data_IF_480447479080
#
_entry.id   IF_480447479080
#
_cell.length_a   1.000
_cell.length_b   1.000
_cell.length_c   1.000
_cell.angle_alpha   90.00
_cell.angle_beta   90.00
_cell.angle_gamma   90.00
#
_symmetry.space_group_name_H-M   'P 1'
#
loop_
_entity.id
_entity.type
_entity.pdbx_description
1 polymer ?
#
# COMPACT_ATOMS: atom_id res chain seq x y z
N UNK A 1 25.10 -5.71 3.67
CA UNK A 1 23.89 -5.15 3.02
C UNK A 1 22.85 -4.73 4.39
N UNK A 2 22.25 -4.08 3.88
CA UNK A 2 20.81 -3.68 4.32
C UNK A 2 19.83 -4.90 4.37
N UNK A 3 19.20 -4.81 5.36
CA UNK A 3 18.12 -5.67 5.35
C UNK A 3 17.05 -5.03 4.82
N UNK A 4 16.40 -5.97 3.90
CA UNK A 4 15.54 -5.79 2.91
C UNK A 4 14.61 -4.99 3.68
N UNK A 5 13.46 -4.27 3.24
CA UNK A 5 12.50 -3.89 3.95
C UNK A 5 11.27 -4.62 3.73
N UNK A 6 10.38 -4.70 4.64
CA UNK A 6 9.35 -5.38 4.61
C UNK A 6 8.29 -4.42 5.03
N UNK A 7 6.71 -4.94 4.61
CA UNK A 7 5.23 -4.34 4.78
C UNK A 7 5.07 -6.01 4.89
N UNK A 8 4.49 -6.28 6.25
CA UNK A 8 3.90 -7.88 6.68
C UNK A 8 4.79 -8.93 6.19
N UNK A 9 4.05 -9.91 5.05
CA UNK A 9 5.14 -10.87 5.03
C UNK A 9 6.00 -10.56 3.39
N UNK A 10 5.44 -9.52 2.64
CA UNK A 10 6.00 -8.74 1.28
C UNK A 10 7.50 -8.04 1.76
N UNK A 11 7.99 -8.41 0.95
CA UNK A 11 9.52 -7.45 0.47
C UNK A 11 9.37 -6.49 0.04
N UNK A 12 9.53 -4.96 0.05
CA UNK A 12 9.53 -3.96 -0.63
C UNK A 12 10.34 -3.84 -1.45
N UNK A 13 9.80 -3.69 -3.10
CA UNK A 13 10.68 -3.74 -4.06
C UNK A 13 11.06 -2.18 -4.19
N UNK A 14 10.26 -1.77 -4.99
CA UNK A 14 9.94 0.37 -4.42
C UNK A 14 8.66 0.71 -4.33
N UNK A 15 8.44 2.19 -4.05
CA UNK A 15 7.86 2.82 -3.95
C UNK A 15 7.48 3.02 -5.80
N UNK A 16 5.85 2.67 -6.17
CA UNK A 16 5.72 3.07 -7.48
C UNK A 16 4.66 4.17 -7.98
N UNK A 17 3.85 4.95 -6.45
CA UNK A 17 2.95 6.28 -6.66
C UNK A 17 3.03 6.77 -4.74
N UNK A 18 1.99 7.92 -5.46
CA UNK A 18 1.69 8.62 -4.33
C UNK A 18 0.43 9.58 -4.67
N UNK A 19 -0.29 9.25 -3.79
CA UNK A 19 -1.38 10.05 -3.98
C UNK A 19 -2.07 11.52 -2.79
N UNK A 20 -3.09 11.67 -3.28
CA UNK A 20 -3.88 12.61 -1.49
C UNK A 20 -3.23 12.21 -0.42
N UNK A 21 -4.16 10.66 -0.60
CA UNK A 21 -4.26 9.74 0.89
C UNK A 21 -3.50 8.71 1.08
N UNK A 22 -1.66 8.74 0.85
CA UNK A 22 -1.16 7.35 0.31
C UNK A 22 -0.06 7.30 -0.49
N UNK A 23 0.35 6.33 -0.77
CA UNK A 23 1.52 5.87 -1.00
C UNK A 23 1.24 4.32 -1.56
N UNK A 24 1.48 4.39 -3.23
CA UNK A 24 1.71 2.98 -3.48
C UNK A 24 2.69 2.24 -3.85
N UNK A 25 3.13 0.67 -3.52
CA UNK A 25 4.40 0.21 -3.31
C UNK A 25 4.37 -1.07 -4.01
N UNK A 26 5.30 -1.19 -5.04
CA UNK A 26 5.37 -2.82 -5.66
C UNK A 26 5.91 -3.76 -4.36
N UNK A 27 5.72 -4.65 -4.47
CA UNK A 27 6.20 -5.89 -3.34
C UNK A 27 6.31 -7.23 -4.26
N UNK A 28 6.89 -7.81 -3.32
CA UNK A 28 7.43 -9.22 -3.48
C UNK A 28 7.11 -10.67 -2.95
N UNK A 29 6.22 -11.25 -2.72
CA UNK A 29 6.19 -12.69 -2.48
C UNK A 29 7.15 -13.42 -1.81
N UNK A 30 7.03 -14.83 -1.17
CA UNK A 30 7.85 -15.67 -1.01
C UNK A 30 8.19 -16.67 -2.61
N UNK A 31 6.94 -16.40 -2.95
CA UNK A 31 7.22 -16.83 -4.78
C UNK A 31 7.94 -16.21 -5.69
N UNK A 32 8.28 -15.24 -5.09
CA UNK A 32 8.47 -14.22 -6.05
C UNK A 32 7.98 -13.41 -7.26
N UNK A 33 6.23 -13.56 -6.52
CA UNK A 33 5.09 -13.06 -7.50
C UNK A 33 5.31 -11.87 -7.07
N UNK A 34 5.10 -10.58 -7.67
CA UNK A 34 5.24 -9.07 -7.84
C UNK A 34 3.39 -9.05 -7.67
N UNK A 35 3.18 -8.41 -6.19
CA UNK A 35 1.56 -7.45 -5.67
C UNK A 35 2.55 -5.83 -5.72
N UNK A 36 0.80 -4.95 -5.36
CA UNK A 36 0.95 -3.84 -5.05
C UNK A 36 0.18 -3.89 -4.12
N UNK A 37 1.01 -2.97 -2.73
CA UNK A 37 -0.21 -2.22 -1.65
C UNK A 37 -0.19 -0.57 -1.86
N UNK A 38 -1.46 -0.45 -1.39
CA UNK A 38 -1.65 0.70 -1.37
C UNK A 38 -1.95 1.19 0.16
N UNK A 39 -1.44 1.79 0.39
CA UNK A 39 -1.33 2.22 2.08
C UNK A 39 -1.93 3.73 2.02
N UNK A 40 -2.93 3.58 2.73
CA UNK A 40 -4.24 4.83 2.78
C UNK A 40 -3.98 5.45 4.45
N UNK A 41 -4.16 6.74 4.60
CA UNK A 41 -3.80 7.26 5.54
C UNK A 41 -5.09 8.16 5.82
N UNK A 42 -6.27 7.23 6.36
CA UNK A 42 -7.28 7.52 6.62
C UNK A 42 -7.69 8.92 7.85
N UNK A 43 -6.37 9.17 8.34
CA UNK A 43 -6.89 10.19 9.48
C UNK A 43 -6.60 11.55 8.83
N UNK A 44 -6.50 11.97 7.72
CA UNK A 44 -6.67 13.06 6.75
C UNK A 44 -7.85 12.87 6.09
N UNK A 45 -8.45 11.99 6.22
CA UNK A 45 -9.56 11.61 4.82
C UNK A 45 -11.04 11.74 6.07
N UNK A 46 -12.19 13.12 5.05
CA UNK A 46 -13.54 13.56 5.85
C UNK A 46 -14.00 11.89 5.36
N UNK A 47 -15.31 12.03 6.32
CA UNK A 47 -16.45 10.54 6.80
C UNK A 47 -16.94 10.69 4.67
N UNK A 48 -17.04 11.03 4.16
CA UNK A 48 -17.35 10.77 2.98
C UNK A 48 -16.31 10.04 2.23
N UNK A 49 -15.44 10.70 2.29
CA UNK A 49 -13.79 10.30 1.64
C UNK A 49 -13.68 8.45 2.13
N UNK A 50 -13.81 8.42 3.34
CA UNK A 50 -13.62 7.13 3.99
C UNK A 50 -14.95 6.08 3.79
N UNK A 51 -16.13 6.51 3.87
CA UNK A 51 -16.99 5.75 2.97
C UNK A 51 -16.73 5.47 1.87
N UNK A 52 -15.78 6.10 0.85
CA UNK A 52 -15.64 5.98 -0.75
C UNK A 52 -15.00 4.56 -0.66
N UNK A 53 -13.70 4.91 0.29
CA UNK A 53 -13.29 4.05 0.50
C UNK A 53 -12.97 2.23 0.60
N UNK A 54 -14.10 2.50 1.96
CA UNK A 54 -14.71 1.36 2.42
C UNK A 54 -15.70 0.36 0.93
N UNK A 55 -16.65 1.40 0.36
CA UNK A 55 -16.59 0.78 -0.62
C UNK A 55 -16.55 0.13 -2.11
N UNK A 56 -14.59 0.89 -2.15
CA UNK A 56 -13.82 -0.06 -2.75
C UNK A 56 -13.03 -1.13 -2.57
N UNK A 57 -13.10 -1.42 -1.23
CA UNK A 57 -12.97 -2.85 -0.90
C UNK A 57 -14.10 -3.90 -0.96
N UNK A 58 -15.33 -3.65 -1.26
CA UNK A 58 -16.35 -4.52 -1.16
C UNK A 58 -17.08 -5.04 -2.78
#
# INVERSE_FOLDING_TARGET
MSKPKMIGPYEVVKSIGRGSFGIVTAVKDENEKIFVIKELDISCMKNKEKMNVVNEIR
#
